data_IF_477156781708
#
_entry.id   IF_477156781708
#
_cell.length_a   1.000
_cell.length_b   1.000
_cell.length_c   1.000
_cell.angle_alpha   90.00
_cell.angle_beta   90.00
_cell.angle_gamma   90.00
#
_symmetry.space_group_name_H-M   'P 1'
#
loop_
_entity.id
_entity.type
_entity.pdbx_description
1 polymer ?
#
# COMPACT_ATOMS: atom_id res chain seq x y z
N UNK A 1 -10.57 -13.81 -0.18
CA UNK A 1 -9.83 -12.72 0.47
C UNK A 1 -9.41 -11.53 -0.63
N UNK A 2 -9.73 -10.46 -0.54
CA UNK A 2 -8.98 -9.76 -1.48
C UNK A 2 -7.79 -8.84 -0.47
N UNK A 3 -6.95 -8.80 -1.15
CA UNK A 3 -5.70 -7.64 -0.48
C UNK A 3 -5.93 -6.28 -0.09
N UNK A 4 -5.78 -6.03 1.12
CA UNK A 4 -6.36 -4.33 1.47
C UNK A 4 -4.91 -4.29 1.78
N UNK A 5 -4.20 -3.05 1.48
CA UNK A 5 -2.80 -2.15 1.69
C UNK A 5 -3.16 -0.70 1.72
N UNK A 6 -2.68 0.23 2.44
CA UNK A 6 -2.88 1.17 2.28
C UNK A 6 -2.06 2.05 1.29
N UNK A 7 -3.08 2.94 0.69
CA UNK A 7 -1.85 3.79 -0.43
C UNK A 7 -0.05 4.01 0.36
N UNK A 8 0.55 4.15 -0.08
CA UNK A 8 1.90 4.71 0.18
C UNK A 8 1.65 5.74 -0.44
N UNK A 9 2.10 7.54 0.87
CA UNK A 9 2.47 8.61 0.70
C UNK A 9 3.74 9.03 0.38
N UNK A 10 4.26 8.41 -0.53
CA UNK A 10 5.71 9.20 -0.66
C UNK A 10 6.30 10.17 -1.33
N UNK A 11 5.68 11.41 -0.80
CA UNK A 11 5.81 12.90 -1.10
C UNK A 11 6.69 13.53 -0.14
N UNK A 12 7.64 14.15 -0.10
CA UNK A 12 8.38 14.66 0.67
C UNK A 12 7.74 15.81 1.33
N UNK A 13 6.59 16.24 0.80
CA UNK A 13 6.05 17.93 0.78
C UNK A 13 5.57 17.94 2.57
N UNK A 14 4.73 16.82 2.44
CA UNK A 14 4.18 16.45 3.83
C UNK A 14 4.90 16.83 5.17
N UNK A 15 6.57 16.41 4.94
CA UNK A 15 7.39 16.10 5.94
C UNK A 15 7.95 17.83 6.09
N UNK A 16 7.91 18.59 5.05
CA UNK A 16 8.08 20.07 5.03
C UNK A 16 6.80 20.68 5.44
N UNK A 17 5.96 20.05 5.59
CA UNK A 17 4.24 20.99 5.85
C UNK A 17 3.57 21.63 5.26
N UNK A 18 3.68 21.30 4.01
CA UNK A 18 3.26 21.57 2.66
C UNK A 18 1.92 20.55 2.39
N UNK A 19 0.89 20.90 1.63
CA UNK A 19 0.08 20.32 1.06
C UNK A 19 0.57 19.22 0.05
N UNK A 20 0.07 17.80 0.45
CA UNK A 20 0.41 16.84 0.09
C UNK A 20 -1.08 16.28 -1.29
N UNK A 21 -0.48 15.31 -1.56
CA UNK A 21 -1.67 14.63 -2.80
C UNK A 21 -2.80 14.64 -2.10
N UNK A 22 -2.97 14.58 -1.19
CA UNK A 22 -4.19 13.69 -0.01
C UNK A 22 -5.16 15.14 0.00
N UNK A 23 -4.40 16.62 -0.24
CA UNK A 23 -4.90 18.03 -0.16
C UNK A 23 -5.69 18.35 -1.21
N UNK A 24 -5.87 17.15 -2.59
CA UNK A 24 -6.28 17.27 -3.88
C UNK A 24 -7.56 16.15 -4.04
N UNK A 25 -9.09 16.81 -4.20
CA UNK A 25 -9.47 16.14 -4.62
C UNK A 25 -10.15 15.41 -6.00
N UNK A 26 -10.16 14.32 -6.91
CA UNK A 26 -10.19 14.12 -8.06
C UNK A 26 -11.80 14.05 -7.86
N UNK A 27 -12.00 14.71 -9.17
CA UNK A 27 -13.42 14.36 -9.78
C UNK A 27 -13.69 13.75 -10.98
N UNK A 28 -13.78 12.75 -10.78
CA UNK A 28 -14.15 11.64 -12.29
C UNK A 28 -14.83 11.99 -13.14
N UNK A 29 -15.98 12.70 -12.98
CA UNK A 29 -17.17 13.48 -13.74
C UNK A 29 -16.55 14.37 -15.08
N UNK A 30 -15.60 15.09 -14.43
CA UNK A 30 -15.10 16.30 -15.46
C UNK A 30 -13.52 15.48 -15.94
N UNK A 31 -12.80 14.85 -15.18
CA UNK A 31 -11.35 14.15 -15.29
C UNK A 31 -10.46 15.22 -14.37
N UNK A 32 -10.88 15.89 -13.38
CA UNK A 32 -10.34 16.82 -13.07
C UNK A 32 -9.96 16.85 -12.00
N UNK A 33 -8.52 17.78 -10.99
CA UNK A 33 -8.49 17.11 -9.48
C UNK A 33 -8.80 19.04 -9.23
N UNK A 34 -9.67 19.43 -8.12
CA UNK A 34 -9.46 20.35 -7.25
C UNK A 34 -8.44 20.54 -5.60
N UNK A 35 -7.54 21.71 -6.03
CA UNK A 35 -6.92 22.08 -4.92
C UNK A 35 -7.36 22.85 -3.54
N UNK A 36 -6.76 22.47 -1.86
CA UNK A 36 -6.87 23.56 -1.10
C UNK A 36 -7.54 24.88 -1.93
N UNK A 37 -7.00 25.35 -2.61
CA UNK A 37 -7.33 27.04 -3.15
C UNK A 37 -8.95 27.20 -3.48
N UNK A 38 -9.21 25.75 -4.10
CA UNK A 38 -10.71 25.76 -5.11
C UNK A 38 -10.37 25.59 -6.53
N UNK A 39 -9.00 25.86 -6.66
CA UNK A 39 -8.53 25.77 -8.44
C UNK A 39 -9.10 24.19 -8.98
N UNK A 40 -9.33 24.06 -10.49
CA UNK A 40 -9.12 23.33 -10.97
C UNK A 40 -8.06 22.89 -11.97
N UNK A 41 -7.68 21.61 -11.48
CA UNK A 41 -6.67 21.50 -12.19
C UNK A 41 -6.79 20.06 -13.65
N UNK A 42 -6.60 20.58 -14.70
CA UNK A 42 -7.44 19.52 -16.10
C UNK A 42 -6.09 18.78 -15.91
N UNK A 43 -5.60 17.62 -16.89
CA UNK A 43 -5.11 16.42 -17.43
C UNK A 43 -4.24 17.50 -19.00
N UNK A 44 -3.18 17.60 -18.72
CA UNK A 44 -2.27 18.37 -19.48
C UNK A 44 -1.19 17.57 -20.00
N UNK A 45 -0.27 16.44 -19.90
CA UNK A 45 0.00 15.48 -20.42
C UNK A 45 -0.15 14.16 -20.18
N UNK A 46 0.35 13.23 -20.57
CA UNK A 46 0.69 11.81 -20.06
C UNK A 46 2.28 11.60 -20.04
N UNK A 47 2.98 10.58 -19.69
CA UNK A 47 4.13 10.36 -19.52
C UNK A 47 4.47 8.87 -18.86
N UNK A 48 5.45 7.96 -19.15
CA UNK A 48 5.39 6.98 -18.97
C UNK A 48 6.67 6.65 -17.93
N UNK A 49 6.62 6.41 -16.38
CA UNK A 49 7.62 6.42 -15.98
C UNK A 49 7.80 4.74 -14.93
N UNK A 50 8.91 4.07 -15.41
CA UNK A 50 8.92 2.95 -14.79
C UNK A 50 7.50 1.56 -15.02
N UNK A 51 7.22 1.55 -16.64
CA UNK A 51 6.24 1.23 -17.34
C UNK A 51 4.85 1.63 -16.82
N UNK A 52 4.67 2.58 -15.73
CA UNK A 52 3.24 2.73 -16.04
C UNK A 52 3.13 4.26 -16.11
N UNK A 53 1.23 4.76 -16.79
CA UNK A 53 1.46 5.24 -17.24
C UNK A 53 0.63 6.24 -16.41
N UNK A 54 1.16 7.47 -16.57
CA UNK A 54 1.03 8.71 -15.38
C UNK A 54 0.17 9.89 -16.24
N UNK A 55 -0.98 10.42 -15.44
CA UNK A 55 -1.41 11.50 -15.75
C UNK A 55 -0.96 12.84 -15.01
N UNK A 56 -0.92 13.56 -15.97
CA UNK A 56 -0.25 14.96 -15.35
C UNK A 56 -1.25 15.92 -14.98
N UNK A 57 -1.54 16.87 -14.27
CA UNK A 57 -2.37 17.55 -13.57
C UNK A 57 -2.13 18.77 -13.25
N UNK A 58 -2.33 19.91 -14.00
CA UNK A 58 -1.86 21.06 -13.01
C UNK A 58 -3.07 22.42 -13.75
N UNK A 59 -2.87 23.19 -12.90
CA UNK A 59 -3.32 24.99 -13.71
C UNK A 59 -1.65 25.61 -13.61
N UNK A 60 -2.41 26.94 -14.43
CA UNK A 60 -1.69 27.66 -14.06
C UNK A 60 -2.08 29.06 -13.35
N UNK A 61 -3.15 29.03 -12.11
CA UNK A 61 -3.73 29.95 -11.16
C UNK A 61 -2.56 29.73 -10.50
N UNK A 62 -1.76 29.19 -10.08
CA UNK A 62 -0.86 28.84 -9.38
C UNK A 62 0.28 30.44 -9.49
N UNK A 63 0.53 31.06 -10.12
CA UNK A 63 0.91 32.51 -10.15
C UNK A 63 0.66 33.23 -9.20
N UNK A 64 -0.68 33.23 -9.36
CA UNK A 64 -0.94 34.45 -8.30
C UNK A 64 -2.10 33.88 -7.40
N UNK A 65 -1.75 32.55 -6.86
CA UNK A 65 -2.35 31.92 -5.35
C UNK A 65 -1.76 32.10 -4.46
N UNK A 66 -2.23 32.69 -3.19
CA UNK A 66 -2.31 33.21 -2.35
C UNK A 66 -1.55 32.01 -1.08
N UNK A 67 -1.80 30.68 -1.45
CA UNK A 67 -1.47 29.33 -1.01
C UNK A 67 0.04 29.06 -1.63
N UNK A 68 0.58 29.24 -2.61
CA UNK A 68 1.56 28.89 -3.20
C UNK A 68 2.71 28.58 -1.90
N UNK A 69 2.97 29.39 -1.23
CA UNK A 69 4.44 28.77 -0.53
C UNK A 69 4.03 27.63 0.48
N UNK A 70 2.87 27.35 0.83
CA UNK A 70 2.29 26.24 1.23
C UNK A 70 2.20 24.62 0.24
N UNK A 71 2.20 25.24 -1.11
CA UNK A 71 1.40 24.33 -2.05
C UNK A 71 2.72 23.91 -2.77
N UNK A 72 3.47 24.63 -2.85
CA UNK A 72 4.53 24.48 -4.01
C UNK A 72 5.72 25.67 -4.16
N UNK A 73 7.00 24.60 -3.87
CA UNK A 73 8.49 25.77 -4.47
C UNK A 73 8.37 26.23 -5.85
N UNK A 74 7.76 25.17 -6.96
CA UNK A 74 7.81 25.62 -8.40
C UNK A 74 6.95 26.73 -8.56
N UNK A 75 6.97 26.31 -10.21
CA UNK A 75 5.91 27.17 -10.93
C UNK A 75 4.48 27.24 -10.57
N UNK A 76 4.31 25.86 -10.50
CA UNK A 76 3.11 25.13 -10.77
C UNK A 76 2.85 24.19 -9.27
N UNK A 77 2.29 23.74 -9.24
CA UNK A 77 1.78 22.41 -8.70
C UNK A 77 1.56 21.05 -9.88
N UNK A 78 1.96 19.89 -9.55
CA UNK A 78 1.51 19.33 -10.89
C UNK A 78 1.45 17.83 -9.84
N UNK A 79 0.15 17.03 -9.74
CA UNK A 79 -0.39 16.12 -9.61
C UNK A 79 0.01 14.98 -10.32
N UNK A 80 0.73 14.28 -10.21
CA UNK A 80 0.58 12.77 -11.18
C UNK A 80 -0.45 11.61 -10.60
N UNK A 81 -1.50 11.15 -11.28
CA UNK A 81 -2.52 9.97 -11.37
C UNK A 81 -1.68 8.96 -12.15
N UNK A 82 -1.67 7.35 -11.37
CA UNK A 82 -2.01 6.60 -12.11
C UNK A 82 -2.79 6.20 -13.14
N UNK A 83 -3.24 5.43 -13.84
CA UNK A 83 -4.13 5.19 -15.24
C UNK A 83 -5.33 4.29 -14.42
N UNK A 84 -4.70 3.46 -13.36
CA UNK A 84 -5.54 2.45 -12.70
C UNK A 84 -5.29 3.21 -11.20
N UNK A 85 -4.99 4.11 -10.50
CA UNK A 85 -5.34 4.89 -8.74
C UNK A 85 -7.16 4.77 -8.57
N UNK A 86 -7.93 4.69 -9.44
CA UNK A 86 -9.02 4.03 -9.26
C UNK A 86 -9.49 2.53 -8.50
N UNK A 87 -8.50 2.04 -8.75
CA UNK A 87 -8.61 0.74 -7.95
C UNK A 87 -7.65 0.46 -6.55
N UNK A 88 -6.75 1.81 -6.20
CA UNK A 88 -6.05 2.10 -5.37
C UNK A 88 -7.14 2.96 -4.40
N UNK A 89 -8.18 4.21 -5.24
CA UNK A 89 -8.69 4.59 -4.38
C UNK A 89 -9.93 3.55 -3.62
N UNK A 90 -10.31 2.55 -4.54
CA UNK A 90 -11.22 1.86 -4.00
C UNK A 90 -11.21 0.89 -3.32
N UNK A 91 -10.07 1.02 -3.12
CA UNK A 91 -9.10 -0.01 -2.06
C UNK A 91 -8.79 0.41 -0.67
N UNK A 92 -8.75 2.15 -0.85
CA UNK A 92 -8.45 2.91 0.50
C UNK A 92 -9.81 2.85 0.99
N UNK A 93 -10.81 3.32 0.53
CA UNK A 93 -12.12 3.50 0.89
C UNK A 93 -12.87 2.08 1.71
N UNK A 94 -12.37 0.82 1.35
CA UNK A 94 -12.64 -0.36 1.85
C UNK A 94 -11.92 -0.33 3.07
N UNK A 95 -10.74 0.28 3.00
CA UNK A 95 -9.70 0.40 4.47
C UNK A 95 -10.64 1.45 5.65
N UNK A 96 -10.89 2.33 4.82
CA UNK A 96 -11.38 3.31 6.03
C UNK A 96 -12.90 3.13 6.19
N UNK A 97 -13.88 2.67 5.48
CA UNK A 97 -14.99 1.54 6.28
C UNK A 97 -14.90 0.69 6.73
N UNK A 98 -13.40 -0.22 7.21
CA UNK A 98 -13.32 -1.05 7.89
C UNK A 98 -11.97 -0.91 8.94
N UNK A 99 -11.49 0.06 9.62
CA UNK A 99 -10.49 0.18 10.02
C UNK A 99 -10.18 -0.64 10.81
N UNK A 100 -11.07 -2.07 12.14
CA UNK A 100 -10.58 -3.01 12.64
C UNK A 100 -10.09 -4.15 11.97
N UNK A 101 -10.34 -4.18 10.64
CA UNK A 101 -9.66 -5.82 9.65
C UNK A 101 -8.72 -5.34 9.47
N UNK A 102 -7.80 -3.88 9.64
CA UNK A 102 -6.20 -3.55 9.39
C UNK A 102 -6.10 -3.73 10.49
N UNK A 103 -6.34 -3.80 11.31
CA UNK A 103 -6.06 -4.02 13.17
C UNK A 103 -5.95 -5.59 13.41
N UNK A 104 -6.54 -6.20 13.23
CA UNK A 104 -7.10 -7.86 12.98
C UNK A 104 -5.72 -8.17 12.59
N UNK A 105 -5.99 -7.65 10.75
CA UNK A 105 -5.07 -8.58 9.95
C UNK A 105 -3.52 -8.46 10.67
N UNK A 106 -2.84 -7.42 11.25
CA UNK A 106 -1.89 -6.35 12.31
C UNK A 106 -1.55 -7.63 13.11
N UNK A 107 -2.69 -7.62 14.00
CA UNK A 107 -2.83 -8.90 14.96
C UNK A 107 -2.81 -10.07 14.65
N UNK A 108 -3.15 -10.77 13.42
CA UNK A 108 -3.23 -12.50 13.10
C UNK A 108 -2.13 -13.08 12.21
N UNK A 109 -1.65 -11.87 11.46
CA UNK A 109 -0.25 -11.87 10.63
C UNK A 109 1.17 -12.00 11.59
N UNK A 110 1.02 -10.81 12.45
CA UNK A 110 2.58 -10.27 12.99
C UNK A 110 2.86 -11.24 13.92
N UNK A 111 2.13 -12.19 14.57
CA UNK A 111 2.30 -13.36 15.58
C UNK A 111 3.04 -14.21 14.95
N UNK A 112 2.37 -15.07 14.14
CA UNK A 112 2.81 -15.47 13.14
C UNK A 112 4.17 -15.62 12.16
N UNK A 113 4.46 -14.69 11.49
CA UNK A 113 5.89 -13.56 11.53
C UNK A 113 6.65 -14.07 12.32
N UNK A 114 6.45 -13.27 13.96
CA UNK A 114 7.25 -13.10 15.00
C UNK A 114 7.59 -14.61 15.36
N UNK A 115 6.69 -15.82 16.00
CA UNK A 115 6.96 -17.07 15.80
C UNK A 115 8.03 -17.65 14.62
N UNK A 116 7.98 -17.50 13.18
CA UNK A 116 8.41 -18.41 12.45
C UNK A 116 9.92 -17.34 12.40
N UNK A 117 10.15 -16.35 12.68
CA UNK A 117 11.43 -15.56 12.61
C UNK A 117 11.83 -15.79 14.40
N UNK A 118 11.29 -16.33 15.53
CA UNK A 118 12.02 -17.03 16.30
C UNK A 118 12.25 -18.08 16.25
N UNK A 119 11.67 -18.69 15.98
CA UNK A 119 12.38 -20.29 15.53
C UNK A 119 13.40 -20.25 14.29
N UNK A 120 13.90 -19.60 13.28
CA UNK A 120 14.90 -19.40 12.58
C UNK A 120 16.12 -19.46 13.21
N UNK A 121 15.51 -18.61 14.40
CA UNK A 121 16.84 -18.52 14.96
C UNK A 121 17.54 -17.02 15.06
N UNK A 122 18.61 -16.67 15.60
CA UNK A 122 19.23 -15.18 15.50
C UNK A 122 19.49 -15.13 13.73
N UNK A 123 18.22 -14.16 13.17
CA UNK A 123 18.64 -13.47 12.09
C UNK A 123 18.98 -14.18 10.54
N UNK A 124 19.49 -15.81 10.82
CA UNK A 124 19.75 -15.70 9.25
C UNK A 124 19.44 -17.22 8.43
N UNK A 125 19.26 -17.16 7.08
CA UNK A 125 19.35 -18.58 6.56
C UNK A 125 20.33 -18.94 5.86
N UNK A 126 20.06 -20.70 6.77
CA UNK A 126 21.17 -21.13 6.20
C UNK A 126 22.03 -21.47 4.61
N UNK A 127 20.65 -21.03 4.08
CA UNK A 127 21.42 -21.22 2.51
C UNK A 127 21.46 -19.84 1.99
N UNK A 128 22.01 -19.81 0.75
CA UNK A 128 22.83 -18.65 -0.02
C UNK A 128 21.73 -19.21 -1.74
N UNK A 129 21.63 -17.71 -2.01
CA UNK A 129 20.66 -18.27 -3.28
C UNK A 129 19.03 -17.93 -3.10
N UNK A 130 18.36 -16.85 -4.06
CA UNK A 130 17.17 -16.81 -3.83
C UNK A 130 16.06 -17.94 -3.88
N UNK A 131 16.55 -18.60 -4.75
CA UNK A 131 15.52 -20.16 -5.11
C UNK A 131 15.84 -21.28 -3.53
N UNK A 132 17.05 -20.85 -3.28
CA UNK A 132 17.19 -22.24 -1.41
C UNK A 132 16.59 -21.28 -0.69
N UNK A 133 16.91 -19.93 -0.62
CA UNK A 133 15.93 -19.38 0.46
C UNK A 133 14.71 -19.44 0.96
N UNK A 134 14.17 -19.27 -0.83
CA UNK A 134 12.43 -19.68 -0.97
C UNK A 134 12.53 -20.92 -0.45
N UNK A 135 12.76 -22.55 -0.71
CA UNK A 135 12.61 -23.22 -0.20
C UNK A 135 12.34 -23.13 1.33
N UNK A 136 13.73 -22.69 1.98
CA UNK A 136 13.71 -22.62 3.05
C UNK A 136 12.72 -22.19 4.35
N UNK A 137 12.65 -20.89 3.72
CA UNK A 137 11.25 -19.99 4.14
C UNK A 137 10.03 -20.77 4.01
N UNK A 138 9.55 -21.43 3.23
CA UNK A 138 8.89 -22.41 2.77
C UNK A 138 8.25 -23.32 3.45
N UNK A 139 9.69 -23.99 4.08
CA UNK A 139 10.00 -25.55 5.20
C UNK A 139 9.11 -24.94 6.38
N UNK A 140 9.79 -23.73 7.24
CA UNK A 140 9.29 -22.87 8.09
C UNK A 140 8.07 -22.48 8.30
N UNK A 141 7.38 -21.97 6.90
CA UNK A 141 5.97 -21.92 6.92
C UNK A 141 4.99 -23.00 7.05
N UNK A 142 5.81 -23.94 6.33
CA UNK A 142 4.90 -25.18 6.43
C UNK A 142 4.64 -25.73 7.94
N UNK A 143 6.23 -26.13 8.57
CA UNK A 143 6.18 -26.36 10.09
C UNK A 143 5.45 -25.90 10.88
N UNK A 144 4.99 -24.30 10.81
CA UNK A 144 4.67 -23.54 11.95
C UNK A 144 3.08 -23.90 11.21
N UNK A 145 2.84 -24.04 10.20
CA UNK A 145 1.30 -23.97 9.87
C UNK A 145 0.77 -25.59 10.54
N UNK A 146 1.49 -26.72 10.63
CA UNK A 146 1.25 -28.09 10.83
C UNK A 146 1.31 -27.96 12.22
N UNK A 147 2.06 -27.09 13.16
CA UNK A 147 1.98 -27.08 14.41
C UNK A 147 1.30 -26.22 15.01
N UNK A 148 1.03 -25.32 14.09
CA UNK A 148 -0.59 -24.62 14.69
C UNK A 148 -2.29 -25.94 14.55
N UNK A 149 -1.76 -25.90 13.41
CA UNK A 149 -3.09 -27.02 12.98
C UNK A 149 -3.05 -28.00 14.04
N UNK A 150 -2.27 -28.84 14.80
CA UNK A 150 -2.16 -29.83 15.84
C UNK A 150 -2.27 -28.92 17.33
N UNK A 151 -2.27 -27.79 16.94
CA UNK A 151 -2.40 -27.05 18.58
C UNK A 151 -3.63 -26.68 18.68
N UNK A 152 -4.86 -26.12 17.16
CA UNK A 152 -6.28 -25.64 17.57
C UNK A 152 -6.97 -27.31 17.25
N UNK A 153 -6.44 -28.64 16.54
CA UNK A 153 -7.99 -29.55 16.31
C UNK A 153 -7.27 -30.66 16.71
N UNK A 154 -5.82 -30.92 17.37
CA UNK A 154 -5.02 -32.20 18.21
C UNK A 154 -4.77 -32.97 16.93
N UNK A 155 -3.97 -33.99 17.39
CA UNK A 155 -3.69 -35.15 16.31
C UNK A 155 -4.70 -35.45 15.63
N UNK A 156 -5.57 -35.83 16.11
CA UNK A 156 -6.67 -37.32 15.90
C UNK A 156 -7.66 -36.84 14.32
N UNK A 157 -8.08 -35.76 14.81
CA UNK A 157 -8.50 -34.70 13.20
C UNK A 157 -7.79 -34.71 12.72
N UNK A 158 -6.45 -33.89 12.85
CA UNK A 158 -5.73 -34.02 11.73
C UNK A 158 -5.13 -34.98 10.89
N UNK A 159 -4.85 -36.24 11.38
CA UNK A 159 -4.70 -37.42 10.64
C UNK A 159 -5.74 -37.91 9.74
N UNK A 160 -6.80 -37.83 10.47
CA UNK A 160 -7.99 -38.34 9.53
C UNK A 160 -7.89 -37.00 8.51
N UNK A 161 -8.33 -36.15 8.88
CA UNK A 161 -7.76 -35.08 7.27
C UNK A 161 -7.22 -35.29 6.25
N UNK A 162 -5.83 -35.61 6.34
CA UNK A 162 -4.48 -36.40 5.87
C UNK A 162 -5.28 -37.62 5.19
N UNK A 163 -5.73 -38.37 5.41
CA UNK A 163 -6.23 -39.96 4.98
C UNK A 163 -7.36 -39.59 4.01
N UNK A 164 -8.09 -38.12 3.92
CA UNK A 164 -9.48 -38.54 3.09
C UNK A 164 -8.76 -37.64 1.87
#
# INVERSE_FOLDING_TARGET
MNATVPKTLSSGAKAEGRFGKQDFVYHPEDDTYRCPAGERLTRRCSTVEHGMLLHLYWTTCCERCALKEQCTTGKQRRIKRWEHEDMLDAMQERLDRAPETTRLRRQTAEHPFGTIKAWMGATHFLTRTLERVRTEMSLHVLAYNLKRVLAILGPGPLMAAIQS
#
